data_IF_146322703353
#
_entry.id   IF_146322703353
#
_cell.length_a   1.000
_cell.length_b   1.000
_cell.length_c   1.000
_cell.angle_alpha   90.00
_cell.angle_beta   90.00
_cell.angle_gamma   90.00
#
_symmetry.space_group_name_H-M   'P 1'
#
loop_
_entity.id
_entity.type
_entity.pdbx_description
1 polymer ?
#
# COMPACT_ATOMS: atom_id res chain seq x y z
N UNK A 1 53.20 -31.36 -12.65
CA UNK A 1 52.80 -30.00 -12.03
C UNK A 1 53.42 -29.53 -13.03
N UNK A 2 52.68 -28.25 -14.05
CA UNK A 2 53.86 -27.19 -15.22
C UNK A 2 53.74 -26.28 -13.71
N UNK A 3 54.84 -25.73 -13.54
CA UNK A 3 55.29 -24.18 -12.82
C UNK A 3 54.88 -23.05 -13.68
N UNK A 4 53.69 -22.45 -13.27
CA UNK A 4 53.69 -20.92 -14.83
C UNK A 4 54.19 -20.35 -14.26
N UNK A 5 55.59 -20.07 -15.01
CA UNK A 5 56.22 -18.86 -14.66
C UNK A 5 55.91 -17.54 -15.18
N UNK A 6 55.79 -16.70 -13.92
CA UNK A 6 55.44 -15.41 -14.40
C UNK A 6 55.79 -14.80 -15.04
N UNK A 7 55.07 -14.15 -16.33
CA UNK A 7 56.08 -13.15 -17.14
C UNK A 7 55.75 -11.70 -16.77
N UNK A 8 56.70 -10.62 -16.22
CA UNK A 8 57.18 -9.65 -16.11
C UNK A 8 56.77 -8.90 -17.35
N UNK A 9 56.73 -9.42 -18.34
CA UNK A 9 56.51 -8.62 -19.55
C UNK A 9 55.29 -7.91 -20.01
N UNK A 10 54.46 -9.02 -19.79
CA UNK A 10 52.59 -9.10 -19.68
C UNK A 10 52.27 -7.98 -18.28
N UNK A 11 52.91 -8.30 -16.96
CA UNK A 11 52.36 -7.26 -15.43
C UNK A 11 52.99 -5.84 -16.34
N UNK A 12 54.07 -5.67 -16.66
CA UNK A 12 55.09 -4.12 -17.21
C UNK A 12 53.30 -3.83 -18.53
N UNK A 13 52.76 -4.40 -19.57
CA UNK A 13 52.16 -4.25 -20.28
C UNK A 13 50.60 -3.64 -19.53
N UNK A 14 50.12 -4.77 -18.89
CA UNK A 14 48.98 -4.36 -17.64
C UNK A 14 48.90 -2.98 -17.46
N UNK A 15 49.63 -2.86 -16.44
CA UNK A 15 50.16 -1.59 -15.66
C UNK A 15 50.11 -0.35 -17.06
N UNK A 16 50.69 -0.26 -18.12
CA UNK A 16 50.50 0.87 -18.59
C UNK A 16 49.30 0.96 -19.44
N UNK A 17 48.23 -0.14 -19.65
CA UNK A 17 47.09 -0.01 -20.37
C UNK A 17 46.74 0.54 -18.61
N UNK A 18 46.71 -0.05 -17.65
CA UNK A 18 45.38 0.48 -16.44
C UNK A 18 45.75 2.16 -16.28
N UNK A 19 47.42 2.55 -16.85
CA UNK A 19 47.65 3.91 -16.19
C UNK A 19 47.02 4.78 -18.01
N UNK A 20 47.03 4.41 -19.09
CA UNK A 20 46.57 5.06 -20.46
C UNK A 20 44.63 5.09 -20.01
N UNK A 21 44.01 4.34 -19.48
CA UNK A 21 42.84 4.36 -19.40
C UNK A 21 42.27 5.08 -17.97
N UNK A 22 42.87 5.79 -16.90
CA UNK A 22 42.90 6.48 -15.91
C UNK A 22 42.95 7.76 -16.57
N UNK A 23 44.29 7.90 -17.27
CA UNK A 23 44.49 9.13 -18.19
C UNK A 23 43.31 9.74 -18.76
N UNK A 24 42.84 9.04 -19.84
CA UNK A 24 41.67 8.92 -20.22
C UNK A 24 40.25 9.56 -19.94
N UNK A 25 40.13 8.89 -18.97
CA UNK A 25 38.73 8.69 -18.34
C UNK A 25 39.19 10.34 -16.94
N UNK A 26 40.24 10.82 -16.70
CA UNK A 26 40.59 11.91 -16.22
C UNK A 26 40.42 13.28 -17.45
N UNK A 27 40.87 12.70 -18.40
CA UNK A 27 40.65 14.08 -19.64
C UNK A 27 39.38 13.47 -20.54
N UNK A 28 38.21 12.75 -19.78
CA UNK A 28 36.90 12.79 -20.61
C UNK A 28 35.64 13.14 -19.16
N UNK A 29 36.35 13.65 -18.32
CA UNK A 29 35.20 13.89 -17.28
C UNK A 29 34.42 15.18 -18.00
N UNK A 30 33.22 14.87 -18.26
CA UNK A 30 32.14 16.39 -18.29
C UNK A 30 32.37 17.40 -17.57
N UNK A 31 32.51 18.61 -17.97
CA UNK A 31 32.42 20.16 -16.90
C UNK A 31 31.19 20.35 -16.00
N UNK A 32 31.34 20.71 -15.02
CA UNK A 32 30.14 21.10 -14.23
C UNK A 32 29.04 21.80 -15.21
N UNK A 33 29.49 22.75 -16.02
CA UNK A 33 28.56 23.39 -17.16
C UNK A 33 27.94 22.29 -17.49
N UNK A 34 28.17 21.16 -18.72
CA UNK A 34 27.19 20.45 -19.55
C UNK A 34 26.27 19.73 -18.22
N UNK A 35 26.43 19.35 -17.02
CA UNK A 35 25.72 18.55 -16.27
C UNK A 35 24.53 19.79 -15.52
N UNK A 36 24.81 20.85 -15.52
CA UNK A 36 23.63 21.85 -15.48
C UNK A 36 22.75 21.82 -16.36
N UNK A 37 24.01 21.91 -17.83
CA UNK A 37 22.55 22.20 -18.84
C UNK A 37 21.55 20.92 -19.53
N UNK A 38 22.30 19.59 -19.13
CA UNK A 38 21.73 18.76 -18.85
C UNK A 38 20.38 18.88 -17.90
N UNK A 39 20.55 18.80 -16.56
CA UNK A 39 19.31 18.62 -16.21
C UNK A 39 18.44 19.76 -15.94
N UNK A 40 18.70 21.17 -16.57
CA UNK A 40 17.68 21.73 -17.36
C UNK A 40 17.07 21.48 -18.57
N UNK A 41 17.56 20.99 -19.11
CA UNK A 41 17.25 20.36 -20.47
C UNK A 41 15.91 19.15 -19.85
N UNK A 42 16.41 18.85 -18.99
CA UNK A 42 15.46 17.45 -18.10
C UNK A 42 14.30 18.09 -17.38
N UNK A 43 14.53 18.88 -16.99
CA UNK A 43 13.61 19.74 -16.54
C UNK A 43 12.14 20.01 -16.75
N UNK A 44 12.52 21.00 -18.08
CA UNK A 44 11.79 21.28 -19.26
C UNK A 44 10.79 20.27 -19.89
N UNK A 45 11.65 18.90 -20.15
CA UNK A 45 10.86 17.74 -20.86
C UNK A 45 10.01 16.77 -19.72
N UNK A 46 10.34 17.22 -18.59
CA UNK A 46 9.45 16.70 -17.66
C UNK A 46 8.28 17.50 -17.11
N UNK A 47 8.21 19.01 -17.37
CA UNK A 47 7.13 20.07 -17.28
C UNK A 47 6.08 20.13 -18.21
N UNK A 48 6.74 19.10 -19.90
CA UNK A 48 5.96 19.02 -20.52
C UNK A 48 4.93 18.03 -20.79
N UNK A 49 5.51 16.81 -20.68
CA UNK A 49 4.77 15.29 -19.72
C UNK A 49 3.86 15.69 -18.77
N UNK A 50 4.09 16.56 -17.45
CA UNK A 50 3.46 16.73 -16.52
C UNK A 50 1.98 17.60 -16.90
N UNK A 51 1.57 17.94 -18.29
CA UNK A 51 0.56 18.70 -19.17
C UNK A 51 0.16 17.58 -20.02
N UNK A 52 0.36 16.80 -20.05
CA UNK A 52 -0.29 15.79 -21.13
C UNK A 52 -0.82 14.30 -20.57
N UNK A 53 -0.63 14.58 -18.98
CA UNK A 53 -1.17 12.79 -18.56
C UNK A 53 -2.20 13.57 -17.34
N UNK A 54 -3.04 14.64 -17.22
CA UNK A 54 -4.62 14.59 -17.15
C UNK A 54 -5.74 14.01 -17.17
N UNK A 55 -5.81 13.03 -18.43
CA UNK A 55 -6.71 12.46 -18.42
C UNK A 55 -6.79 11.06 -18.68
N UNK A 56 -5.70 10.00 -17.65
CA UNK A 56 -7.45 8.83 -17.84
C UNK A 56 -6.88 8.15 -16.62
N UNK A 57 -8.36 7.87 -15.72
CA UNK A 57 -8.24 7.07 -14.71
C UNK A 57 -7.54 6.96 -13.47
N UNK A 58 -7.75 7.74 -12.59
CA UNK A 58 -8.37 8.02 -11.29
C UNK A 58 -9.16 6.67 -11.09
N UNK A 59 -8.60 5.38 -10.38
CA UNK A 59 -9.49 4.45 -9.73
C UNK A 59 -9.95 5.77 -8.23
N UNK A 60 -10.51 6.69 -8.08
CA UNK A 60 -11.30 7.31 -6.77
C UNK A 60 -12.59 7.08 -7.15
N UNK A 61 -13.50 6.71 -6.97
CA UNK A 61 -14.87 6.44 -6.81
C UNK A 61 -15.26 7.92 -6.14
N UNK A 62 -15.29 9.00 -6.64
CA UNK A 62 -15.44 10.32 -6.87
C UNK A 62 -17.35 9.99 -6.64
N UNK A 63 -17.61 9.29 -5.66
CA UNK A 63 -18.95 9.29 -5.06
C UNK A 63 -19.09 10.44 -4.09
N UNK A 64 -20.06 11.05 -3.60
CA UNK A 64 -20.33 12.26 -3.07
C UNK A 64 -20.38 12.29 -1.75
N UNK A 65 -19.40 12.93 -1.23
CA UNK A 65 -19.32 12.57 0.29
C UNK A 65 -20.04 12.68 1.28
N UNK A 66 -20.38 11.80 2.14
CA UNK A 66 -21.44 12.45 3.12
C UNK A 66 -21.29 14.06 3.87
N UNK A 67 -21.97 15.00 3.63
CA UNK A 67 -21.98 16.16 4.62
C UNK A 67 -22.65 15.55 5.47
N UNK A 68 -21.22 16.11 6.56
CA UNK A 68 -21.96 15.91 7.81
C UNK A 68 -22.53 17.18 8.55
N UNK A 69 -22.55 18.11 8.27
CA UNK A 69 -23.24 19.49 8.31
C UNK A 69 -25.12 18.74 8.52
N UNK A 70 -25.18 18.76 7.12
CA UNK A 70 -26.53 18.12 6.76
C UNK A 70 -27.64 17.10 7.71
N UNK A 71 -28.71 17.41 8.43
CA UNK A 71 -28.84 16.65 9.34
C UNK A 71 -29.98 15.27 8.75
N UNK A 72 -30.19 15.74 7.15
CA UNK A 72 -31.07 15.01 6.69
C UNK A 72 -30.32 14.32 5.64
N UNK A 73 -29.30 14.25 5.40
CA UNK A 73 -28.30 13.68 4.52
C UNK A 73 -27.63 12.10 5.59
N UNK A 74 -27.18 12.89 6.85
CA UNK A 74 -27.03 12.07 8.22
C UNK A 74 -28.36 11.15 8.56
N UNK A 75 -29.30 11.59 8.71
CA UNK A 75 -30.27 10.33 9.10
C UNK A 75 -30.86 9.67 8.13
N UNK A 76 -31.00 9.93 6.93
CA UNK A 76 -30.80 9.01 5.41
C UNK A 76 -29.82 8.04 5.30
N UNK A 77 -28.42 8.38 5.55
CA UNK A 77 -27.24 7.60 5.99
C UNK A 77 -27.40 6.44 7.22
N UNK A 78 -27.96 6.74 8.19
CA UNK A 78 -28.14 6.02 9.35
C UNK A 78 -29.48 4.91 8.70
N UNK A 79 -30.41 5.28 8.71
CA UNK A 79 -31.68 4.60 7.74
C UNK A 79 -30.81 3.41 6.63
N UNK A 80 -30.26 4.07 6.11
CA UNK A 80 -29.50 3.01 4.88
C UNK A 80 -28.67 1.50 6.00
N UNK A 81 -28.16 2.33 6.43
CA UNK A 81 -27.64 1.31 7.15
C UNK A 81 -27.95 0.27 8.27
N UNK A 82 -28.94 1.03 8.72
CA UNK A 82 -29.88 0.38 9.82
C UNK A 82 -28.61 0.24 11.21
N UNK A 83 -28.82 -0.68 11.46
CA UNK A 83 -28.21 -1.30 13.02
C UNK A 83 -26.84 -0.22 13.36
N UNK A 84 -26.33 -0.61 12.58
CA UNK A 84 -24.82 0.20 11.90
C UNK A 84 -24.74 1.99 12.35
N UNK A 85 -26.06 1.80 11.48
CA UNK A 85 -25.94 3.70 11.54
C UNK A 85 -25.87 4.03 13.06
N UNK A 86 -25.65 3.08 14.48
CA UNK A 86 -25.51 3.59 15.21
C UNK A 86 -24.09 4.61 16.12
N UNK A 87 -23.07 4.42 14.66
CA UNK A 87 -22.01 5.43 15.01
C UNK A 87 -21.41 6.43 14.52
N UNK A 88 -21.08 7.44 15.65
CA UNK A 88 -21.32 8.91 14.57
C UNK A 88 -20.82 8.44 13.23
N UNK A 89 -20.84 9.61 12.81
CA UNK A 89 -20.01 9.98 11.13
C UNK A 89 -18.83 10.98 11.56
N UNK A 90 -17.99 10.44 11.08
CA UNK A 90 -16.51 11.46 11.33
C UNK A 90 -15.34 10.73 9.79
N UNK A 91 -14.96 11.53 9.22
CA UNK A 91 -14.39 12.04 8.11
C UNK A 91 -12.98 11.87 8.54
N UNK A 92 -12.71 11.94 10.19
CA UNK A 92 -11.42 12.10 10.42
C UNK A 92 -10.03 10.55 10.10
N UNK A 93 -9.04 11.34 10.16
CA UNK A 93 -8.26 9.73 9.84
C UNK A 93 -7.44 9.96 11.21
N UNK A 94 -7.27 9.00 11.66
CA UNK A 94 -6.45 8.42 12.90
C UNK A 94 -5.06 7.75 12.16
N UNK A 95 -3.53 8.24 13.21
CA UNK A 95 -2.47 8.29 12.85
C UNK A 95 -2.04 6.91 13.53
N UNK A 96 -1.33 6.23 12.86
CA UNK A 96 -0.18 5.16 13.87
C UNK A 96 0.71 4.63 12.90
N UNK A 97 2.17 4.92 14.33
CA UNK A 97 3.28 4.97 13.32
C UNK A 97 4.58 4.29 14.26
N UNK A 98 5.68 4.33 14.31
CA UNK A 98 6.65 3.67 14.60
C UNK A 98 7.79 4.46 14.66
N UNK A 99 9.22 3.79 14.42
CA UNK A 99 10.54 4.43 13.38
C UNK A 99 10.81 4.12 12.01
N UNK A 100 9.58 3.54 11.92
CA UNK A 100 10.48 3.08 10.32
C UNK A 100 8.68 3.01 9.42
N UNK A 101 7.56 2.79 10.56
CA UNK A 101 6.39 3.02 9.30
C UNK A 101 5.50 4.00 9.88
N UNK A 102 4.68 5.21 9.00
CA UNK A 102 3.55 5.54 9.49
C UNK A 102 2.76 5.09 8.98
N UNK A 103 1.35 5.09 9.21
CA UNK A 103 -0.09 4.97 8.40
C UNK A 103 -1.27 5.68 8.93
N UNK A 104 -1.81 6.41 8.37
CA UNK A 104 -3.07 6.85 8.25
C UNK A 104 -4.52 5.99 7.92
N UNK A 105 -5.06 6.02 8.89
CA UNK A 105 -5.95 5.52 9.05
C UNK A 105 -7.65 6.00 8.66
N UNK A 106 -8.25 5.93 7.62
CA UNK A 106 -9.63 6.33 7.71
C UNK A 106 -10.93 5.96 9.07
N UNK A 107 -11.56 6.78 9.25
CA UNK A 107 -12.73 6.49 10.15
C UNK A 107 -13.87 5.99 9.36
N UNK A 108 -13.98 6.64 8.35
CA UNK A 108 -14.83 5.70 7.22
C UNK A 108 -14.01 4.20 6.55
N UNK A 109 -14.67 3.20 6.54
CA UNK A 109 -14.02 2.37 5.68
C UNK A 109 -13.23 1.35 7.20
N UNK A 110 -12.96 2.25 7.74
CA UNK A 110 -11.49 1.29 8.64
C UNK A 110 -10.51 1.78 8.22
N UNK A 111 -10.09 1.82 6.96
CA UNK A 111 -9.05 1.27 5.99
C UNK A 111 -7.76 2.17 6.42
N UNK A 112 -6.73 1.22 6.03
CA UNK A 112 -5.78 2.39 6.06
C UNK A 112 -5.80 3.12 4.19
N UNK A 113 -5.45 4.60 4.31
CA UNK A 113 -5.46 5.44 3.12
C UNK A 113 -4.17 6.31 3.25
N UNK A 114 -3.21 5.65 4.02
CA UNK A 114 -2.05 6.53 3.71
C UNK A 114 -0.62 5.53 4.08
N UNK A 115 0.16 4.82 3.66
CA UNK A 115 1.14 4.03 4.58
C UNK A 115 3.01 4.30 4.13
N UNK A 116 3.64 5.11 4.53
CA UNK A 116 4.47 5.36 4.39
C UNK A 116 6.09 4.81 4.77
N UNK A 117 6.69 4.27 4.18
CA UNK A 117 8.37 3.51 4.93
C UNK A 117 9.40 4.54 5.34
N UNK A 118 8.89 5.04 6.53
CA UNK A 118 9.95 6.09 6.87
C UNK A 118 11.24 6.06 6.33
N UNK A 119 12.04 5.05 6.61
CA UNK A 119 13.57 4.54 6.17
C UNK A 119 13.61 4.79 4.82
N UNK A 120 12.64 4.99 3.44
CA UNK A 120 13.03 4.96 2.18
C UNK A 120 12.71 6.18 1.50
N UNK A 121 13.55 6.34 0.88
CA UNK A 121 12.78 7.21 -0.68
C UNK A 121 13.17 6.57 -2.15
N UNK A 122 12.21 6.93 -3.18
CA UNK A 122 12.66 6.85 -4.24
C UNK A 122 13.95 7.55 -5.30
N UNK A 123 13.69 7.05 -6.10
CA UNK A 123 15.43 7.00 -7.14
C UNK A 123 15.96 9.27 -7.26
N UNK A 124 14.49 9.36 -6.88
CA UNK A 124 14.10 11.20 -7.13
C UNK A 124 14.00 11.68 -5.93
N UNK A 125 14.48 11.09 -4.70
CA UNK A 125 14.59 11.44 -3.21
C UNK A 125 13.18 11.57 -2.42
N UNK A 126 11.82 11.56 -3.32
CA UNK A 126 10.77 11.57 -2.50
C UNK A 126 10.13 10.48 -1.69
N UNK A 127 9.87 10.14 -0.81
CA UNK A 127 9.30 9.16 0.27
C UNK A 127 7.91 8.30 -0.13
N UNK A 128 8.78 7.16 0.20
CA UNK A 128 8.34 5.80 -0.57
C UNK A 128 6.75 5.98 0.64
N UNK A 129 5.60 5.89 -0.60
CA UNK A 129 4.01 4.98 -0.31
C UNK A 129 4.06 4.37 -1.03
N UNK A 130 3.13 3.53 0.32
CA UNK A 130 3.19 1.87 -0.66
C UNK A 130 0.97 1.84 -0.92
N UNK A 131 0.65 2.54 0.01
CA UNK A 131 -0.70 3.34 -0.15
C UNK A 131 -0.60 5.01 -0.30
N UNK A 132 -1.52 5.48 -1.19
CA UNK A 132 -1.56 6.95 -0.99
C UNK A 132 -2.63 7.27 -1.96
N UNK A 133 -3.75 8.11 -2.36
CA UNK A 133 -4.49 8.50 -3.22
C UNK A 133 -5.31 7.47 -3.31
N UNK A 134 -5.80 7.18 -3.32
CA UNK A 134 -6.93 5.93 -3.23
C UNK A 134 -6.30 4.64 -4.00
N UNK A 135 -5.15 4.48 -3.90
CA UNK A 135 -4.62 3.48 -5.13
C UNK A 135 -5.11 2.09 -4.56
N UNK A 136 -5.66 1.86 -3.14
CA UNK A 136 -6.06 1.06 -2.20
C UNK A 136 -7.55 1.07 -1.69
N UNK A 137 -8.01 -0.36 -1.47
CA UNK A 137 -9.01 -0.44 -1.09
C UNK A 137 -9.12 -1.85 -0.26
N UNK A 138 -9.92 -2.04 1.25
CA UNK A 138 -9.84 -3.05 1.80
C UNK A 138 -11.61 -3.03 2.22
N UNK A 139 -12.19 -3.72 1.84
CA UNK A 139 -13.72 -3.46 2.58
C UNK A 139 -14.04 -5.36 2.67
N UNK A 140 -15.24 -5.27 3.62
CA UNK A 140 -16.25 -6.53 3.88
C UNK A 140 -17.68 -6.24 3.31
N UNK A 141 -17.99 -7.21 2.39
CA UNK A 141 -19.52 -7.23 2.38
C UNK A 141 -20.31 -8.50 3.05
N UNK A 142 -21.36 -7.72 3.61
CA UNK A 142 -22.37 -8.65 4.60
C UNK A 142 -23.56 -8.58 4.92
N UNK A 143 -24.09 -9.89 4.85
CA UNK A 143 -25.67 -9.41 5.21
C UNK A 143 -26.08 -9.13 6.79
N UNK A 144 -27.26 -8.39 6.72
CA UNK A 144 -27.72 -8.43 8.05
C UNK A 144 -29.00 -9.19 8.08
N UNK A 145 -29.22 -8.98 9.38
CA UNK A 145 -30.60 -10.29 9.77
C UNK A 145 -31.52 -9.68 8.95
N UNK A 146 -31.89 -8.54 8.77
CA UNK A 146 -33.02 -7.68 8.22
C UNK A 146 -33.13 -7.39 6.77
N UNK A 147 -31.73 -8.13 6.02
CA UNK A 147 -31.70 -7.94 4.66
C UNK A 147 -31.01 -7.49 4.06
N UNK A 148 -30.30 -6.49 4.82
CA UNK A 148 -29.71 -5.59 4.17
C UNK A 148 -28.04 -6.48 3.65
N UNK A 149 -27.86 -5.57 2.19
CA UNK A 149 -26.26 -6.21 2.08
C UNK A 149 -25.52 -5.17 2.73
N UNK A 150 -24.51 -4.81 3.72
CA UNK A 150 -23.42 -3.75 4.03
C UNK A 150 -22.21 -4.04 3.31
N UNK A 151 -21.44 -2.77 2.77
CA UNK A 151 -20.15 -2.99 2.78
C UNK A 151 -19.63 -1.94 3.24
N UNK A 152 -18.27 -2.51 4.25
CA UNK A 152 -18.00 -1.92 5.18
C UNK A 152 -17.23 -0.62 5.21
N UNK A 153 -16.85 -0.48 3.61
CA UNK A 153 -16.28 1.24 2.79
C UNK A 153 -17.55 2.03 3.54
N UNK A 154 -18.65 1.84 3.82
CA UNK A 154 -19.66 2.45 4.05
C UNK A 154 -20.02 2.99 5.22
N UNK A 155 -19.02 2.42 6.09
CA UNK A 155 -19.28 2.48 7.31
C UNK A 155 -18.59 3.41 8.30
N UNK A 156 -18.67 3.99 9.45
CA UNK A 156 -17.95 4.98 9.88
C UNK A 156 -17.70 3.95 11.11
N UNK A 157 -16.06 4.26 11.52
CA UNK A 157 -15.66 3.80 12.76
C UNK A 157 -15.11 4.39 13.66
N UNK A 158 -15.65 4.09 15.15
CA UNK A 158 -14.70 4.85 16.13
C UNK A 158 -13.84 4.31 16.51
N UNK A 159 -13.06 5.88 16.64
CA UNK A 159 -11.53 4.66 17.11
C UNK A 159 -10.88 4.75 18.19
N UNK A 160 -10.07 4.28 18.51
CA UNK A 160 -9.56 4.13 20.46
C UNK A 160 -8.21 3.57 20.12
N UNK A 161 -7.28 4.69 20.91
CA UNK A 161 -5.86 4.34 21.34
C UNK A 161 -5.85 3.64 22.73
N UNK A 162 -4.64 2.94 22.43
CA UNK A 162 -4.53 1.98 23.48
C UNK A 162 -2.86 1.33 23.93
N UNK A 163 -2.08 0.99 24.61
CA UNK A 163 -1.26 0.21 24.73
C UNK A 163 -1.22 -1.25 25.25
N UNK A 164 -0.32 -2.50 24.34
CA UNK A 164 -1.07 -3.69 24.98
C UNK A 164 0.94 -4.40 24.68
N UNK A 165 1.51 -4.29 25.98
CA UNK A 165 2.79 -4.93 25.55
C UNK A 165 3.67 -4.28 25.05
N UNK A 166 3.50 -2.92 24.96
CA UNK A 166 4.68 -2.10 24.85
C UNK A 166 4.29 -1.90 23.25
N UNK A 167 3.32 -2.75 22.41
CA UNK A 167 2.99 -2.22 21.48
C UNK A 167 1.83 -1.09 20.88
N UNK A 168 1.61 -0.05 19.95
CA UNK A 168 0.54 0.70 19.84
C UNK A 168 -0.72 -0.48 19.21
N UNK A 169 -1.97 -0.02 19.75
CA UNK A 169 -3.00 -0.45 19.17
C UNK A 169 -4.32 0.12 19.16
N UNK A 170 -4.33 0.23 17.91
CA UNK A 170 -5.67 1.55 17.18
C UNK A 170 -6.96 0.25 17.47
N UNK A 171 -7.74 0.93 17.87
CA UNK A 171 -9.15 -0.27 17.96
C UNK A 171 -10.27 1.03 17.07
N UNK A 172 -10.78 0.47 16.02
CA UNK A 172 -11.43 1.17 15.42
C UNK A 172 -12.80 0.23 15.55
N UNK A 173 -14.05 0.76 15.90
CA UNK A 173 -15.18 0.25 16.41
C UNK A 173 -16.43 0.68 15.03
N UNK A 174 -17.05 -0.28 14.44
CA UNK A 174 -18.15 -0.33 13.66
C UNK A 174 -19.26 -0.30 15.04
N UNK A 175 -20.22 0.00 15.28
CA UNK A 175 -21.59 0.06 16.95
C UNK A 175 -22.26 -0.52 16.17
N UNK A 176 -23.13 -1.17 16.54
CA UNK A 176 -24.38 -1.19 16.41
C UNK A 176 -25.04 -0.88 17.92
N UNK A 177 -24.88 -0.81 18.95
CA UNK A 177 -25.05 -0.12 19.88
C UNK A 177 -23.67 0.20 21.01
N UNK A 178 -24.00 0.45 22.29
CA UNK A 178 -22.46 0.93 23.08
C UNK A 178 -21.77 -0.76 23.66
N UNK A 179 -22.59 -1.96 23.31
CA UNK A 179 -21.43 -3.09 23.55
C UNK A 179 -21.46 -3.79 22.53
N UNK A 180 -21.96 -3.59 21.15
CA UNK A 180 -22.05 -4.62 20.03
C UNK A 180 -21.43 -4.03 19.03
N UNK A 181 -20.85 -4.15 18.89
CA UNK A 181 -19.61 -3.77 17.64
C UNK A 181 -19.12 -4.83 16.99
N UNK A 182 -18.16 -4.45 15.04
CA UNK A 182 -17.30 -5.10 14.42
C UNK A 182 -15.81 -4.15 14.26
N UNK A 183 -15.22 -4.91 14.70
CA UNK A 183 -13.92 -3.92 15.44
C UNK A 183 -12.90 -4.62 14.71
N UNK A 184 -12.05 -3.33 13.82
CA UNK A 184 -10.73 -3.30 13.13
C UNK A 184 -9.55 -3.16 14.48
N UNK A 185 -8.77 -4.22 14.24
CA UNK A 185 -7.65 -4.23 15.28
C UNK A 185 -6.43 -4.23 14.60
N UNK A 186 -5.69 -2.85 14.94
CA UNK A 186 -4.31 -2.74 14.41
C UNK A 186 -3.37 -2.60 15.38
N UNK A 187 -2.03 -3.48 15.88
CA UNK A 187 -1.54 -3.41 16.26
C UNK A 187 0.06 -3.22 15.56
N UNK A 188 0.85 -2.32 16.27
CA UNK A 188 1.94 -1.63 15.52
C UNK A 188 3.47 -2.19 16.83
N UNK A 189 3.94 -3.06 16.29
CA UNK A 189 5.12 -3.11 17.18
C UNK A 189 6.32 -2.34 17.11
N UNK A 190 7.41 -1.56 18.06
CA UNK A 190 8.17 -1.08 17.77
C UNK A 190 9.32 -1.45 16.63
N UNK A 191 9.54 -0.61 15.56
CA UNK A 191 10.46 -1.07 14.97
C UNK A 191 10.28 -2.50 13.62
N UNK A 192 8.76 -2.19 13.72
CA UNK A 192 8.42 -3.31 12.94
C UNK A 192 7.62 -2.36 11.68
N UNK A 193 7.84 -3.46 10.37
CA UNK A 193 6.99 -3.45 9.03
C UNK A 193 5.65 -3.81 9.31
N UNK A 194 5.48 -5.41 9.74
CA UNK A 194 4.85 -6.01 9.93
C UNK A 194 3.66 -5.16 10.91
N UNK A 195 1.94 -5.10 10.72
CA UNK A 195 1.08 -4.75 11.13
C UNK A 195 -0.03 -6.02 11.56
N UNK A 196 -0.34 -6.16 12.80
CA UNK A 196 -1.30 -7.22 13.52
C UNK A 196 -2.67 -6.77 13.07
N UNK A 197 -3.25 -6.98 12.42
CA UNK A 197 -4.36 -7.00 11.82
C UNK A 197 -5.77 -7.91 12.07
N UNK A 198 -6.65 -7.65 12.85
CA UNK A 198 -7.96 -8.39 13.46
C UNK A 198 -8.84 -7.63 13.28
N UNK A 199 -9.95 -8.86 12.42
CA UNK A 199 -11.53 -8.24 12.53
C UNK A 199 -12.34 -9.26 13.43
N UNK A 200 -12.81 -8.02 14.27
CA UNK A 200 -13.50 -9.03 15.82
C UNK A 200 -15.03 -8.55 15.45
N UNK A 201 -16.15 -9.29 15.94
CA UNK A 201 -17.51 -9.10 15.93
C UNK A 201 -17.78 -8.98 17.28
N UNK A 202 -18.24 -8.47 18.11
CA UNK A 202 -19.09 -8.64 19.52
C UNK A 202 -20.42 -8.27 19.62
N UNK A 203 -20.93 -9.60 19.98
CA UNK A 203 -22.84 -9.32 20.58
C UNK A 203 -23.43 -8.75 19.14
N UNK A 204 -23.12 -9.46 18.24
CA UNK A 204 -23.96 -9.24 16.27
C UNK A 204 -24.09 -10.13 16.13
N UNK A 205 -24.28 -11.38 16.86
CA UNK A 205 -25.18 -12.54 16.10
C UNK A 205 -26.79 -12.10 15.71
N UNK A 206 -27.09 -11.39 16.19
CA UNK A 206 -28.88 -11.18 16.18
C UNK A 206 -28.87 -9.83 14.99
N UNK A 207 -27.29 -9.59 14.23
CA UNK A 207 -27.62 -8.39 13.55
C UNK A 207 -26.95 -8.86 12.05
N UNK A 208 -25.70 -9.26 12.18
CA UNK A 208 -25.59 -9.65 11.13
C UNK A 208 -26.05 -11.55 10.47
N UNK A 209 -26.35 -11.72 9.23
CA UNK A 209 -26.78 -12.85 9.23
C UNK A 209 -25.51 -13.91 8.85
N UNK A 210 -25.85 -14.84 8.90
CA UNK A 210 -24.74 -15.71 8.82
C UNK A 210 -25.55 -16.82 7.63
N UNK A 211 -26.22 -16.57 7.21
CA UNK A 211 -26.92 -17.22 5.42
C UNK A 211 -26.08 -16.86 4.34
N UNK A 212 -25.42 -16.35 4.26
CA UNK A 212 -24.23 -16.17 3.84
C UNK A 212 -22.66 -15.48 3.82
N UNK A 213 -22.00 -16.35 3.02
CA UNK A 213 -20.71 -16.05 3.66
C UNK A 213 -20.07 -14.42 3.66
N UNK A 214 -19.23 -14.28 4.43
CA UNK A 214 -19.01 -12.77 4.25
C UNK A 214 -17.51 -12.73 3.64
N UNK A 215 -17.76 -11.68 2.70
CA UNK A 215 -16.58 -11.79 1.35
C UNK A 215 -15.38 -10.52 1.99
N UNK A 216 -14.53 -10.46 1.77
CA UNK A 216 -13.44 -9.61 1.50
C UNK A 216 -12.92 -9.03 0.52
N UNK A 217 -13.40 -7.73 -0.08
CA UNK A 217 -12.80 -7.00 -0.93
C UNK A 217 -11.42 -6.66 -1.15
N UNK A 218 -10.28 -6.68 -1.60
CA UNK A 218 -9.13 -6.07 -1.17
C UNK A 218 -8.20 -5.58 -2.85
N UNK A 219 -7.83 -4.79 -2.79
CA UNK A 219 -7.62 -4.07 -3.91
C UNK A 219 -6.45 -3.29 -3.82
N UNK A 220 -5.34 -3.45 -4.68
CA UNK A 220 -4.33 -2.47 -5.04
C UNK A 220 -3.89 -2.07 -5.97
N UNK A 221 -3.74 -0.85 -6.63
CA UNK A 221 -3.00 -0.34 -7.81
C UNK A 221 -1.43 0.36 -6.96
N UNK A 222 -0.86 -0.46 -7.54
CA UNK A 222 0.89 -0.43 -7.37
C UNK A 222 1.02 0.96 -7.43
N UNK A 223 2.18 1.96 -6.37
CA UNK A 223 2.24 3.17 -6.90
C UNK A 223 3.85 2.66 -7.41
N UNK A 224 4.11 3.63 -8.47
CA UNK A 224 5.72 3.47 -8.85
C UNK A 224 6.92 3.82 -8.10
N UNK A 225 7.90 3.12 -7.92
CA UNK A 225 9.02 4.05 -6.88
C UNK A 225 10.50 4.26 -7.57
N UNK A 226 10.35 2.90 -8.86
CA UNK A 226 11.62 2.95 -9.82
C UNK A 226 11.80 3.50 -10.81
N UNK A 227 13.14 4.27 -11.18
CA UNK A 227 13.39 4.70 -12.37
C UNK A 227 13.18 4.23 -13.63
N UNK A 228 12.86 2.64 -13.58
CA UNK A 228 12.41 1.85 -14.69
C UNK A 228 11.22 1.30 -14.37
N UNK A 229 10.17 1.48 -15.37
CA UNK A 229 9.02 0.90 -15.26
C UNK A 229 9.32 0.05 -15.88
N UNK A 230 10.20 -0.51 -16.78
CA UNK A 230 10.12 -1.96 -16.98
C UNK A 230 10.36 -3.05 -16.27
N UNK A 231 11.59 -2.38 -15.66
CA UNK A 231 12.00 -3.45 -14.34
C UNK A 231 10.85 -3.50 -13.20
N UNK A 232 10.26 -2.58 -12.84
CA UNK A 232 9.36 -2.40 -11.90
C UNK A 232 8.01 -3.09 -12.10
N UNK A 233 7.38 -3.31 -13.18
CA UNK A 233 6.09 -3.62 -13.71
C UNK A 233 6.69 -5.80 -14.07
N UNK A 234 8.32 -5.94 -14.61
CA UNK A 234 8.36 -6.86 -14.11
C UNK A 234 8.41 -7.63 -12.40
N UNK A 235 8.53 -7.31 -11.58
CA UNK A 235 8.45 -7.69 -10.45
C UNK A 235 7.00 -7.59 -9.53
N UNK A 236 6.13 -6.67 -10.40
CA UNK A 236 4.89 -6.42 -9.81
C UNK A 236 3.78 -7.94 -10.15
N UNK A 237 3.63 -8.03 -9.18
CA UNK A 237 2.11 -9.90 -9.53
C UNK A 237 1.85 -9.88 -8.10
N UNK A 238 0.71 -10.57 -7.98
CA UNK A 238 0.18 -11.14 -6.91
C UNK A 238 1.06 -12.51 -6.95
N UNK A 239 1.26 -12.86 -5.18
CA UNK A 239 1.46 -14.03 -4.81
C UNK A 239 1.12 -14.06 -4.19
N UNK A 240 0.77 -15.82 -3.46
CA UNK A 240 0.11 -16.37 -3.04
C UNK A 240 0.22 -17.59 -2.29
N UNK A 241 0.24 -18.09 -1.14
CA UNK A 241 0.57 -19.48 -0.62
C UNK A 241 -1.08 -20.16 -0.26
N UNK A 242 -0.81 -21.23 -0.33
CA UNK A 242 -2.35 -22.26 -0.56
C UNK A 242 -1.89 -23.58 -0.28
N UNK A 243 -2.97 -24.78 -0.29
CA UNK A 243 -2.74 -26.18 0.13
C UNK A 243 -1.06 -26.37 0.78
N UNK A 244 -1.19 -26.88 1.81
CA UNK A 244 0.42 -27.76 2.33
C UNK A 244 1.35 -26.73 1.89
N UNK A 245 1.39 -25.83 1.75
CA UNK A 245 2.41 -24.69 1.57
C UNK A 245 2.82 -24.09 0.47
N UNK A 246 2.11 -24.77 -0.44
CA UNK A 246 2.33 -24.08 -1.97
C UNK A 246 2.44 -23.31 -2.62
N UNK A 247 3.20 -22.04 -3.17
CA UNK A 247 3.35 -21.05 -3.70
C UNK A 247 3.26 -20.46 -5.07
N UNK A 248 1.87 -20.41 -5.25
CA UNK A 248 1.18 -19.91 -7.00
C UNK A 248 1.51 -18.34 -6.98
N UNK A 249 1.27 -17.95 -8.48
CA UNK A 249 1.66 -16.56 -8.84
C UNK A 249 0.72 -16.09 -9.88
N UNK A 250 -0.14 -15.27 -9.80
CA UNK A 250 -0.43 -14.58 -11.43
C UNK A 250 0.49 -13.94 -11.94
N UNK A 251 0.17 -14.14 -13.56
CA UNK A 251 0.76 -13.46 -14.46
C UNK A 251 1.28 -11.71 -14.04
N UNK A 252 2.46 -11.67 -14.79
CA UNK A 252 3.48 -10.24 -14.74
C UNK A 252 3.38 -9.50 -15.84
N UNK A 253 2.51 -10.21 -17.07
CA UNK A 253 2.75 -9.60 -18.22
C UNK A 253 1.58 -9.93 -19.34
N UNK A 254 0.10 -9.83 -18.49
CA UNK A 254 -1.09 -10.24 -18.59
C UNK A 254 -2.15 -10.10 -17.56
N UNK A 255 -3.46 -9.65 -17.95
CA UNK A 255 -4.39 -9.78 -16.92
C UNK A 255 -4.16 -11.62 -17.07
N UNK A 256 -4.64 -12.48 -15.72
CA UNK A 256 -4.27 -13.40 -15.12
C UNK A 256 -5.84 -13.26 -13.83
N UNK A 257 -6.23 -14.47 -13.75
CA UNK A 257 -7.44 -14.88 -12.49
C UNK A 257 -7.27 -16.05 -11.99
N UNK A 258 -7.57 -16.22 -10.52
CA UNK A 258 -7.30 -17.73 -10.46
C UNK A 258 -8.61 -17.18 -9.09
N UNK A 259 -9.00 -18.75 -8.79
CA UNK A 259 -9.65 -19.68 -7.94
C UNK A 259 -9.52 -20.59 -7.51
N UNK A 260 -8.81 -20.13 -5.66
CA UNK A 260 -8.34 -21.10 -5.40
C UNK A 260 -8.72 -21.46 -3.63
N UNK A 261 -8.42 -22.34 -2.86
CA UNK A 261 -9.40 -22.89 -1.60
C UNK A 261 -7.85 -23.17 -0.57
N UNK A 262 -8.45 -22.71 0.75
CA UNK A 262 -7.43 -22.56 1.59
C UNK A 262 -5.95 -21.63 1.76
N UNK A 263 -6.12 -21.03 1.28
CA UNK A 263 -4.95 -19.66 1.35
C UNK A 263 -4.87 -19.30 2.61
N UNK A 264 -3.02 -19.12 2.97
CA UNK A 264 -2.54 -18.55 4.05
C UNK A 264 -2.47 -17.36 4.06
N UNK A 265 -1.82 -16.97 2.93
CA UNK A 265 -1.61 -15.54 2.67
C UNK A 265 -1.77 -14.97 1.33
N UNK A 266 -1.68 -13.73 1.16
CA UNK A 266 -1.75 -13.32 -0.47
C UNK A 266 -0.78 -12.11 0.22
N UNK A 267 0.12 -11.61 -1.05
CA UNK A 267 1.08 -10.40 -1.41
C UNK A 267 0.60 -10.13 -2.80
N UNK A 268 0.49 -8.53 -2.19
CA UNK A 268 0.76 -7.84 -3.88
C UNK A 268 2.59 -7.49 -3.90
N UNK A 269 3.02 -8.22 -4.71
CA UNK A 269 4.37 -7.70 -4.39
C UNK A 269 4.56 -6.71 -6.00
N UNK A 270 5.60 -5.95 -5.22
CA UNK A 270 6.11 -4.85 -6.44
C UNK A 270 7.83 -4.76 -6.20
N UNK A 271 8.31 -4.21 -6.90
CA UNK A 271 10.04 -3.99 -6.71
C UNK A 271 10.38 -3.58 -5.39
N UNK A 272 11.09 -4.82 -5.12
CA UNK A 272 11.75 -4.34 -3.61
C UNK A 272 10.60 -4.19 -2.00
N UNK A 273 9.32 -3.83 -2.74
CA UNK A 273 8.49 -4.23 -1.43
C UNK A 273 7.21 -4.86 -1.52
N UNK A 274 6.46 -5.68 -0.74
CA UNK A 274 5.83 -6.90 -0.52
C UNK A 274 4.35 -5.74 0.85
N UNK A 275 3.32 -6.31 -0.12
CA UNK A 275 2.08 -5.84 0.95
C UNK A 275 0.85 -6.73 0.88
#
# INVERSE_FOLDING_TARGET
MEEKKFDVQSIIGFVLIFGILIFMFYQNRPTPEELAAEKAKQEQVEAAKASENLETETVGNNEPQLDLQDSTAVANYQGKLGAFGFTKPSNDITTLENDVLLLKISNKGGQIVEAKMKQYVTYDSVPVYLVKDGNASFALDFSTSDNRVLNTADLYFEPSMSSDNGNQVLSLKAKTSNNQYLEYRYVMKPNDYLVDFMIKSKGLDNVISTSKPVTLDWKLKGIRHSKSIQYENRYTRLTYNHEDGKISKLSEGSDDEETEEDIKWISYRQHFFSS
#
